data_IF_603677364380
#
_entry.id   IF_603677364380
#
_cell.length_a   1.000
_cell.length_b   1.000
_cell.length_c   1.000
_cell.angle_alpha   90.00
_cell.angle_beta   90.00
_cell.angle_gamma   90.00
#
_symmetry.space_group_name_H-M   'P 1'
#
loop_
_entity.id
_entity.type
_entity.pdbx_description
1 polymer ?
#
# COMPACT_ATOMS: atom_id res chain seq x y z
N UNK A 1 2.69 -9.98 -7.90
CA UNK A 1 2.28 -8.15 -8.05
C UNK A 1 1.59 -8.44 -8.83
N UNK A 2 -0.22 -7.52 -8.29
CA UNK A 2 -1.19 -7.52 -9.15
C UNK A 2 -0.48 -5.86 -10.40
N UNK A 3 -0.78 -6.53 -11.78
CA UNK A 3 -0.15 -5.56 -12.61
C UNK A 3 -1.47 -4.55 -12.78
N UNK A 4 -2.21 -4.56 -12.68
CA UNK A 4 -3.38 -3.87 -13.65
C UNK A 4 -2.96 -2.19 -12.58
N UNK A 5 -2.23 -2.01 -11.31
CA UNK A 5 -1.95 -1.12 -10.49
C UNK A 5 -0.45 -0.25 -10.86
N UNK A 6 0.27 -1.20 -11.48
CA UNK A 6 1.61 -0.19 -11.71
C UNK A 6 1.44 0.90 -12.46
N UNK A 7 0.88 1.37 -13.53
CA UNK A 7 0.78 2.05 -14.75
C UNK A 7 0.40 3.25 -14.56
N UNK A 8 -0.91 2.92 -13.37
CA UNK A 8 -1.47 3.98 -13.28
C UNK A 8 -1.74 4.96 -11.93
N UNK A 9 -1.13 5.69 -11.87
CA UNK A 9 -0.41 6.42 -10.33
C UNK A 9 -1.75 7.03 -9.75
N UNK A 10 -1.80 7.41 -8.44
CA UNK A 10 -3.34 7.89 -7.81
C UNK A 10 -3.25 9.08 -8.27
N UNK A 11 -4.06 9.98 -8.29
CA UNK A 11 -4.72 11.70 -8.47
C UNK A 11 -4.60 12.16 -7.54
N UNK A 12 -5.11 11.23 -5.98
CA UNK A 12 -5.54 12.32 -5.11
C UNK A 12 -4.52 11.32 -3.81
N UNK A 13 -4.45 12.14 -2.27
CA UNK A 13 -4.19 11.27 -1.71
C UNK A 13 -4.93 10.12 -0.94
N UNK A 14 -6.32 10.39 -1.21
CA UNK A 14 -7.14 8.90 -0.85
C UNK A 14 -6.60 8.03 -1.88
N UNK A 15 -6.54 8.36 -3.48
CA UNK A 15 -5.85 6.95 -4.14
C UNK A 15 -4.27 6.79 -3.44
N UNK A 16 -3.96 7.47 -3.11
CA UNK A 16 -2.20 6.81 -2.50
C UNK A 16 -2.59 5.79 -1.30
N UNK A 17 -3.89 6.68 0.01
CA UNK A 17 -3.82 6.07 0.72
C UNK A 17 -4.19 4.32 0.99
N UNK A 18 -5.38 4.51 -0.15
CA UNK A 18 -6.42 3.37 -0.74
C UNK A 18 -5.28 1.99 -1.06
N UNK A 19 -3.99 2.48 -1.64
CA UNK A 19 -2.98 1.40 -1.94
C UNK A 19 -2.47 0.93 -1.35
N UNK A 20 -1.69 2.14 -0.27
CA UNK A 20 -1.11 2.05 0.96
C UNK A 20 -1.44 0.52 1.59
N UNK A 21 -2.92 0.63 2.09
CA UNK A 21 -3.61 0.22 3.25
C UNK A 21 -3.88 -1.30 2.52
N UNK A 22 -4.14 -1.29 0.71
CA UNK A 22 -3.53 -2.40 0.55
C UNK A 22 -2.72 -2.87 0.31
N UNK A 23 -1.53 -2.63 0.25
CA UNK A 23 -0.27 -3.57 0.52
C UNK A 23 -0.18 -3.60 1.76
N UNK A 24 -0.58 -3.31 2.86
CA UNK A 24 -0.77 -3.64 4.09
C UNK A 24 -1.32 -4.79 4.28
N UNK A 25 -2.81 -4.57 4.06
CA UNK A 25 -3.64 -5.99 4.60
C UNK A 25 -3.32 -7.44 3.51
N UNK A 26 -2.69 -6.81 2.19
CA UNK A 26 -2.32 -8.26 1.96
C UNK A 26 -1.21 -8.63 2.15
N UNK A 27 -0.19 -8.36 3.02
CA UNK A 27 0.90 -8.67 3.53
C UNK A 27 1.02 -10.20 4.09
N UNK A 28 1.66 -11.04 3.68
CA UNK A 28 1.42 -12.33 4.39
C UNK A 28 0.37 -13.38 4.17
N UNK A 29 -0.80 -12.44 3.43
CA UNK A 29 -1.92 -13.26 2.49
C UNK A 29 -2.10 -13.39 1.24
N UNK A 30 -2.58 -13.99 0.63
CA UNK A 30 -3.11 -14.58 -1.03
C UNK A 30 -3.65 -13.02 -1.53
N UNK A 31 -3.01 -12.08 -2.31
CA UNK A 31 -3.48 -11.00 -2.70
C UNK A 31 -4.90 -11.06 -3.28
N UNK A 32 -5.06 -12.55 -4.36
CA UNK A 32 -6.48 -12.85 -5.27
C UNK A 32 -7.08 -12.31 -4.01
N UNK A 33 -7.14 -13.28 -2.81
CA UNK A 33 -8.30 -13.31 -1.90
C UNK A 33 -8.96 -11.77 -1.48
N UNK A 34 -7.52 -10.95 -1.32
CA UNK A 34 -7.67 -9.65 -0.93
C UNK A 34 -8.49 -8.71 -2.46
N UNK A 35 -7.76 -9.07 -3.48
CA UNK A 35 -8.61 -7.82 -4.47
C UNK A 35 -9.95 -8.82 -4.85
N UNK A 36 -10.33 -9.45 -4.38
CA UNK A 36 -12.03 -10.19 -4.34
C UNK A 36 -12.51 -9.51 -3.05
N UNK A 37 -12.03 -9.15 -1.93
CA UNK A 37 -12.86 -8.45 -0.94
C UNK A 37 -12.58 -6.98 -0.80
N UNK A 38 -11.73 -6.61 -1.66
CA UNK A 38 -11.69 -5.24 -2.24
C UNK A 38 -12.89 -4.37 -1.91
N UNK A 39 -13.88 -4.13 -2.95
CA UNK A 39 -14.71 -4.03 -2.84
C UNK A 39 -15.56 -3.64 -1.66
N UNK A 40 -15.47 -5.04 -0.57
CA UNK A 40 -15.58 -4.63 0.96
C UNK A 40 -15.24 -3.97 1.89
N UNK A 41 -13.61 -3.79 1.18
CA UNK A 41 -12.96 -3.25 2.06
C UNK A 41 -13.04 -1.60 1.40
N UNK A 42 -13.63 -1.03 0.69
CA UNK A 42 -13.44 -0.05 0.11
C UNK A 42 -15.07 0.47 0.85
N UNK A 43 -16.05 0.00 0.93
CA UNK A 43 -17.07 0.38 1.71
C UNK A 43 -16.98 0.62 2.90
N UNK A 44 -16.10 -0.58 4.23
CA UNK A 44 -15.96 -0.46 4.90
C UNK A 44 -15.01 0.65 5.61
N UNK A 45 -14.38 1.07 5.17
CA UNK A 45 -13.72 2.08 5.18
C UNK A 45 -13.96 3.45 4.41
N UNK A 46 -15.13 3.72 3.99
CA UNK A 46 -15.67 4.72 3.50
C UNK A 46 -14.82 5.55 2.25
N UNK A 47 -14.63 4.65 1.23
CA UNK A 47 -13.95 5.09 -0.19
C UNK A 47 -12.30 5.27 0.16
N UNK A 48 -11.81 4.46 1.02
CA UNK A 48 -10.51 5.20 1.91
C UNK A 48 -10.65 6.88 1.58
N UNK A 49 -11.32 7.37 2.10
CA UNK A 49 -11.61 8.81 2.30
C UNK A 49 -10.43 9.21 3.74
N UNK A 50 -9.40 9.84 2.92
CA UNK A 50 -8.37 10.09 4.30
C UNK A 50 -9.31 11.13 5.62
N UNK A 51 -9.60 11.41 4.93
CA UNK A 51 -10.37 12.53 6.12
C UNK A 51 -10.95 11.87 6.92
N UNK A 52 -12.08 10.76 6.12
CA UNK A 52 -12.80 10.21 6.82
C UNK A 52 -12.21 9.00 7.80
N UNK A 53 -11.35 8.21 7.25
CA UNK A 53 -10.96 7.37 8.30
C UNK A 53 -10.16 7.77 9.42
N UNK A 54 -9.20 8.75 9.21
CA UNK A 54 -8.87 9.52 10.31
C UNK A 54 -9.59 9.57 11.42
N UNK A 55 -10.60 9.74 11.50
CA UNK A 55 -11.63 10.49 12.59
C UNK A 55 -12.64 8.67 13.00
N UNK A 56 -11.85 7.81 12.58
CA UNK A 56 -12.95 6.36 13.10
C UNK A 56 -11.92 6.43 14.57
N UNK A 57 -13.01 5.81 15.53
CA UNK A 57 -13.05 5.24 16.41
C UNK A 57 -12.91 4.21 17.32
N UNK A 58 -12.96 4.15 18.32
CA UNK A 58 -13.21 2.22 19.14
C UNK A 58 -14.72 2.52 18.17
N UNK A 59 -15.71 2.78 18.02
CA UNK A 59 -16.62 2.48 17.30
C UNK A 59 -17.00 1.72 16.22
N UNK A 60 -15.66 2.88 15.24
CA UNK A 60 -15.54 1.93 13.83
C UNK A 60 -15.10 0.69 14.17
N UNK A 61 -13.64 0.56 14.98
CA UNK A 61 -12.92 -0.39 15.26
C UNK A 61 -13.99 -1.95 15.29
N UNK A 62 -14.89 -1.61 16.42
CA UNK A 62 -15.91 -2.53 16.60
C UNK A 62 -16.72 -2.87 15.66
N UNK A 63 -17.30 -1.64 14.43
CA UNK A 63 -18.22 -2.35 13.31
C UNK A 63 -16.80 -3.04 12.37
N UNK A 64 -15.67 -2.53 12.10
CA UNK A 64 -14.92 -3.28 11.30
C UNK A 64 -14.76 -4.71 11.70
N UNK A 65 -14.56 -5.03 12.87
CA UNK A 65 -13.84 -6.35 13.60
C UNK A 65 -15.33 -7.04 13.48
N UNK A 66 -16.71 -6.51 12.87
CA UNK A 66 -17.57 -7.45 12.96
C UNK A 66 -18.30 -7.98 11.62
N UNK A 67 -17.13 -7.17 10.54
CA UNK A 67 -17.52 -7.12 9.32
C UNK A 67 -16.77 -8.36 8.45
N UNK A 68 -17.62 -9.32 8.16
CA UNK A 68 -17.44 -10.33 7.50
C UNK A 68 -16.96 -10.22 6.14
N UNK A 69 -16.92 -9.02 5.85
CA UNK A 69 -16.20 -8.80 4.17
C UNK A 69 -15.02 -8.60 3.54
N UNK A 70 -14.29 -8.53 5.12
CA UNK A 70 -13.19 -7.91 4.96
C UNK A 70 -12.27 -9.04 5.95
N UNK A 71 -11.02 -8.28 6.11
CA UNK A 71 -9.87 -9.64 6.79
C UNK A 71 -9.98 -8.87 8.22
N UNK A 72 -10.63 -9.40 9.13
CA UNK A 72 -10.37 -8.47 10.40
C UNK A 72 -8.96 -8.67 11.37
N UNK A 73 -8.40 -8.03 11.00
CA UNK A 73 -7.08 -7.72 11.65
C UNK A 73 -6.88 -6.96 12.44
N UNK A 74 -7.47 -6.75 13.67
CA UNK A 74 -7.52 -5.47 14.96
C UNK A 74 -5.92 -4.70 14.58
N UNK A 75 -4.60 -5.36 14.66
CA UNK A 75 -3.99 -4.43 14.10
C UNK A 75 -3.80 -3.19 12.67
N UNK A 76 -4.01 -4.38 12.14
CA UNK A 76 -3.87 -3.61 11.06
C UNK A 76 -5.23 -2.66 10.49
N UNK A 77 -6.37 -3.04 11.38
CA UNK A 77 -7.62 -1.88 10.97
C UNK A 77 -6.91 -0.93 11.67
N UNK A 78 -6.42 -0.69 12.87
CA UNK A 78 -6.19 0.24 13.88
C UNK A 78 -5.22 0.95 13.02
N UNK A 79 -3.60 0.31 12.46
CA UNK A 79 -2.91 0.91 12.21
C UNK A 79 -3.22 1.48 10.52
N UNK A 80 -4.46 1.49 9.52
CA UNK A 80 -4.84 2.13 8.67
C UNK A 80 -5.55 3.32 9.64
N UNK A 81 -5.97 3.70 10.22
CA UNK A 81 -6.66 4.64 10.89
C UNK A 81 -5.27 5.21 10.79
N UNK A 82 -4.38 5.35 12.04
CA UNK A 82 -3.19 5.96 12.35
C UNK A 82 -2.43 6.34 11.34
N UNK A 83 -2.65 5.40 9.92
CA UNK A 83 -1.62 5.86 8.70
C UNK A 83 -2.62 7.01 8.16
N UNK A 84 -3.81 7.32 8.00
CA UNK A 84 -5.03 8.11 8.08
C UNK A 84 -4.46 9.59 8.30
N UNK A 85 -4.03 9.17 9.97
CA UNK A 85 -3.85 10.37 10.21
C UNK A 85 -2.72 11.24 10.14
N UNK A 86 -1.69 10.07 9.76
CA UNK A 86 -0.44 10.77 9.21
C UNK A 86 -0.63 11.47 7.70
N UNK A 87 -1.38 10.67 6.79
CA UNK A 87 -1.59 11.47 5.99
C UNK A 87 -2.22 13.04 6.04
N UNK A 88 -3.13 13.19 7.01
CA UNK A 88 -3.77 14.50 7.34
C UNK A 88 -2.13 15.33 7.89
N UNK A 89 -1.73 14.94 8.53
CA UNK A 89 -0.31 15.52 8.66
C UNK A 89 0.54 16.03 7.89
N UNK A 90 0.63 15.21 6.71
CA UNK A 90 1.28 14.93 5.47
C UNK A 90 0.87 16.41 4.46
N UNK A 91 -0.48 16.15 4.42
CA UNK A 91 -1.54 17.05 3.87
C UNK A 91 -1.12 18.78 4.79
N UNK A 92 -0.93 18.43 5.48
CA UNK A 92 -0.39 19.98 6.37
C UNK A 92 0.44 20.47 6.33
N UNK A 93 1.85 19.66 6.39
CA UNK A 93 3.37 19.76 5.95
C UNK A 93 3.59 20.03 4.60
N UNK A 94 3.10 19.37 3.50
CA UNK A 94 4.04 19.32 2.27
C UNK A 94 2.63 19.60 1.31
N UNK A 95 1.13 19.52 1.34
CA UNK A 95 0.42 20.45 0.89
C UNK A 95 -0.25 18.86 -0.10
N UNK A 96 0.35 17.84 -0.42
CA UNK A 96 -0.18 16.94 -0.87
C UNK A 96 0.89 15.57 -0.77
N UNK A 97 0.53 14.28 -0.79
CA UNK A 97 1.10 13.30 -1.01
C UNK A 97 2.47 13.21 -1.76
N UNK A 98 1.88 13.34 -3.15
CA UNK A 98 2.41 13.41 -4.24
C UNK A 98 3.88 14.28 -4.02
N UNK A 99 3.41 15.51 -3.73
CA UNK A 99 4.57 16.72 -3.17
C UNK A 99 5.75 16.16 -1.69
N UNK A 100 5.11 15.38 -0.94
CA UNK A 100 6.07 14.60 -0.41
C UNK A 100 7.16 13.99 -1.09
N UNK A 101 6.28 13.04 -1.38
CA UNK A 101 7.03 12.01 -2.26
C UNK A 101 8.36 12.71 -3.36
N UNK A 102 8.02 13.52 -3.86
CA UNK A 102 9.07 14.79 -5.07
C UNK A 102 9.72 14.96 -4.18
N UNK A 103 9.51 15.61 -2.85
CA UNK A 103 10.97 15.63 -1.88
C UNK A 103 12.27 15.15 -2.20
N UNK A 104 11.92 13.78 -2.11
CA UNK A 104 13.08 12.99 -1.79
C UNK A 104 13.99 12.47 -3.53
N UNK A 105 13.61 13.44 -4.49
CA UNK A 105 13.73 13.30 -5.72
C UNK A 105 14.95 12.37 -6.43
N UNK A 106 13.84 11.01 -5.77
CA UNK A 106 14.12 9.61 -7.01
C UNK A 106 15.01 8.86 -5.61
N UNK A 107 15.15 8.97 -4.68
CA UNK A 107 16.67 8.77 -3.71
C UNK A 107 15.48 7.70 -2.42
N UNK A 108 15.57 6.46 -3.51
CA UNK A 108 14.53 5.05 -2.75
C UNK A 108 14.46 4.83 -1.83
N UNK A 109 15.87 5.00 -1.17
CA UNK A 109 16.30 4.79 0.03
C UNK A 109 16.01 5.44 1.17
N UNK A 110 16.14 6.83 1.02
CA UNK A 110 15.93 7.84 2.25
C UNK A 110 14.21 7.88 2.09
N UNK A 111 13.44 8.10 0.90
CA UNK A 111 11.77 7.55 0.58
C UNK A 111 11.59 6.34 1.36
N UNK A 112 12.11 5.26 0.81
CA UNK A 112 11.37 3.99 1.70
C UNK A 112 12.02 4.14 3.02
N UNK A 113 12.80 4.44 4.11
CA UNK A 113 13.21 4.78 5.48
C UNK A 113 12.65 5.70 5.49
N UNK A 114 11.77 6.75 5.49
CA UNK A 114 10.70 7.81 5.86
C UNK A 114 9.55 7.46 5.77
N UNK A 115 8.45 6.54 4.83
CA UNK A 115 7.56 5.90 4.82
C UNK A 115 7.60 5.07 5.83
N UNK A 116 8.52 4.20 6.19
CA UNK A 116 8.88 3.15 7.39
C UNK A 116 8.39 3.79 8.59
N UNK A 117 9.03 5.37 8.84
CA UNK A 117 9.32 5.79 10.00
C UNK A 117 7.92 6.26 10.72
N UNK A 118 7.04 6.72 9.18
CA UNK A 118 5.53 7.55 9.37
C UNK A 118 4.72 6.61 9.26
N UNK A 119 4.77 5.61 8.72
CA UNK A 119 3.39 4.78 8.63
C UNK A 119 3.94 3.71 9.52
N UNK A 120 2.42 2.69 10.02
CA UNK A 120 1.80 1.80 10.77
C UNK A 120 1.85 0.36 9.69
N UNK A 121 2.42 -0.54 10.43
CA UNK A 121 2.86 -1.99 9.67
C UNK A 121 3.06 -1.91 8.03
N UNK A 122 4.09 -0.46 7.63
CA UNK A 122 4.90 -0.74 6.59
C UNK A 122 6.15 -1.00 6.57
N UNK A 123 6.31 -2.27 6.52
CA UNK A 123 7.67 -2.84 6.47
C UNK A 123 8.78 -2.65 4.73
N UNK A 124 10.01 -2.80 5.01
CA UNK A 124 10.49 -2.68 3.83
C UNK A 124 9.85 -3.45 2.50
N UNK A 125 9.08 -4.84 2.57
CA UNK A 125 8.90 -5.11 1.64
C UNK A 125 7.18 -4.77 1.27
N UNK A 126 6.80 -4.04 2.30
CA UNK A 126 5.27 -3.51 1.90
C UNK A 126 5.38 -1.97 1.59
N UNK A 127 6.64 -1.33 1.96
CA UNK A 127 7.14 -0.14 1.16
C UNK A 127 7.17 -0.25 -0.22
N UNK A 128 7.76 -0.97 -0.77
CA UNK A 128 8.34 -1.35 -2.27
C UNK A 128 6.71 -1.88 -2.37
N UNK A 129 5.85 -2.29 -2.05
CA UNK A 129 5.14 -2.91 -2.96
C UNK A 129 4.22 -1.57 -3.00
N UNK A 130 3.69 -0.89 -2.04
CA UNK A 130 3.28 0.51 -2.04
C UNK A 130 3.78 1.28 -3.40
N UNK A 131 4.78 1.27 -3.45
CA UNK A 131 5.32 2.36 -4.47
C UNK A 131 5.32 1.96 -5.81
N UNK A 132 5.68 0.38 -5.31
CA UNK A 132 5.22 -0.55 -6.80
C UNK A 132 3.72 -0.10 -7.90
N UNK A 133 2.67 -0.16 -6.64
CA UNK A 133 1.49 -0.03 -6.81
C UNK A 133 1.45 1.45 -7.25
N UNK A 134 2.06 2.37 -7.26
CA UNK A 134 1.73 4.01 -6.92
C UNK A 134 2.28 4.07 -8.34
N UNK A 135 3.32 3.55 -9.33
CA UNK A 135 3.56 3.61 -10.57
C UNK A 135 4.93 4.12 -10.04
N UNK A 136 5.86 3.64 -8.83
CA UNK A 136 7.26 4.08 -8.93
C UNK A 136 8.25 3.01 -9.62
N UNK A 137 9.34 3.21 -10.57
CA UNK A 137 10.17 2.21 -10.84
C UNK A 137 11.21 2.53 -10.07
N UNK A 138 10.88 0.86 -9.02
CA UNK A 138 12.17 0.78 -7.98
C UNK A 138 13.18 -0.14 -9.26
N UNK A 139 14.57 -0.09 -8.54
CA UNK A 139 15.43 -0.55 -8.78
C UNK A 139 15.35 -2.05 -7.94
N UNK A 140 15.83 -3.10 -8.74
CA UNK A 140 15.27 -4.43 -7.80
C UNK A 140 16.16 -4.33 -7.16
N UNK A 141 16.58 -5.02 -6.04
CA UNK A 141 17.18 -5.31 -4.82
C UNK A 141 17.98 -6.46 -5.11
N UNK A 142 19.28 -7.15 -4.32
CA UNK A 142 19.92 -7.97 -4.54
C UNK A 142 19.24 -9.31 -5.00
N UNK A 143 18.86 -9.45 -3.59
CA UNK A 143 17.37 -10.57 -3.84
C UNK A 143 16.63 -10.65 -4.89
N UNK A 144 16.08 -9.68 -5.33
CA UNK A 144 14.92 -9.92 -6.79
C UNK A 144 15.99 -9.89 -8.14
N UNK A 145 17.23 -9.74 -8.32
CA UNK A 145 18.07 -9.58 -9.12
C UNK A 145 18.70 -11.22 -8.99
N UNK A 146 18.95 -11.69 -7.75
CA UNK A 146 19.42 -13.16 -7.67
C UNK A 146 18.14 -14.06 -8.03
N UNK A 147 16.90 -13.83 -7.95
CA UNK A 147 15.99 -14.64 -7.89
C UNK A 147 15.79 -14.75 -9.84
N UNK A 148 15.81 -13.09 -9.68
CA UNK A 148 15.41 -12.77 -11.54
C UNK A 148 16.26 -13.91 -12.39
N UNK A 149 17.30 -13.92 -12.10
CA UNK A 149 18.65 -14.49 -12.87
C UNK A 149 18.22 -16.10 -12.60
N UNK A 150 17.70 -16.50 -11.60
CA UNK A 150 17.76 -17.96 -10.75
C UNK A 150 16.76 -18.22 -11.83
N UNK A 151 15.61 -17.60 -12.07
CA UNK A 151 14.46 -18.01 -12.89
C UNK A 151 14.39 -18.33 -14.25
N UNK A 152 15.30 -16.84 -14.90
CA UNK A 152 15.37 -16.83 -15.88
C UNK A 152 16.22 -17.99 -16.79
N UNK A 153 16.75 -18.70 -16.08
CA UNK A 153 17.41 -19.81 -16.43
C UNK A 153 16.49 -21.08 -16.67
N UNK A 154 15.61 -21.07 -15.90
CA UNK A 154 14.59 -22.35 -15.83
C UNK A 154 13.25 -21.82 -16.61
N UNK A 155 12.83 -21.17 -16.59
CA UNK A 155 11.81 -20.29 -17.42
C UNK A 155 11.93 -21.17 -19.02
N UNK A 156 10.63 -21.31 -18.84
CA UNK A 156 10.34 -22.82 -19.94
C UNK A 156 10.50 -21.33 -21.36
N UNK A 157 10.78 -21.67 -22.61
CA UNK A 157 11.32 -20.72 -23.46
C UNK A 157 9.62 -20.34 -24.07
N UNK A 158 9.19 -19.13 -24.19
CA UNK A 158 8.12 -18.81 -24.49
C UNK A 158 7.85 -19.29 -25.59
N UNK A 159 6.93 -20.01 -25.99
CA UNK A 159 7.02 -20.49 -27.05
C UNK A 159 6.63 -19.45 -27.92
N UNK A 160 7.69 -19.44 -28.85
CA UNK A 160 7.87 -18.34 -29.32
C UNK A 160 6.04 -18.21 -29.72
N UNK A 161 5.61 -18.56 -29.46
CA UNK A 161 4.25 -18.28 -30.63
C UNK A 161 4.20 -16.92 -30.55
#
# INVERSE_FOLDING_TARGET
MPQAWKADPPKTDDGYFERMSRAIFQAGLNWRMIENKWPNFRKAFADFSVEKVSKFGDKEVRRLMKDTGIVRNEKKIKSSITNAQEYEKIKKEFGTFSKYVDGFRGDEEKLIADLRSRFRFLGESSARTFLYMVGFDLRPTKEEMAWHSANKRKAPKRSKS
#
